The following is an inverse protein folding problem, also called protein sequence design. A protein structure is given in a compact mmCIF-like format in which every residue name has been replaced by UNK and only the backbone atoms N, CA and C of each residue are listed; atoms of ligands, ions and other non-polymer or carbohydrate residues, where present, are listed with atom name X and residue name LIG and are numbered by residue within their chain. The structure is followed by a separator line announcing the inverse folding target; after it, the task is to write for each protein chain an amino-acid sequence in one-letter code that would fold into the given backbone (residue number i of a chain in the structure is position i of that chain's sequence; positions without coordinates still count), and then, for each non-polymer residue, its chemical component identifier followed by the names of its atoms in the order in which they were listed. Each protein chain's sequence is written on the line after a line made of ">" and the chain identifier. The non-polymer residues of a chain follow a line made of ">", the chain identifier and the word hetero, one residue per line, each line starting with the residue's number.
data_IF_778069835254
#
_entry.id   IF_778069835254
#
_cell.length_a   1.000
_cell.length_b   1.000
_cell.length_c   1.000
_cell.angle_alpha   90.00
_cell.angle_beta   90.00
_cell.angle_gamma   90.00
#
_symmetry.space_group_name_H-M   'P 1'
#
loop_
_entity.id
_entity.type
_entity.pdbx_description
1 polymer ?
#
# COMPACT_ATOMS: atom_id res chain seq x y z
N UNK A 1 14.86 -26.23 -1.82
CA UNK A 1 16.05 -25.43 -1.74
C UNK A 1 15.63 -24.70 -3.42
N UNK A 2 16.33 -24.85 -4.67
CA UNK A 2 16.53 -24.42 -5.72
C UNK A 2 15.06 -24.11 -6.91
N UNK A 3 14.42 -24.67 -6.54
CA UNK A 3 12.40 -24.70 -6.90
C UNK A 3 12.27 -23.18 -5.66
N UNK A 4 12.67 -23.11 -4.79
CA UNK A 4 12.19 -22.04 -3.94
C UNK A 4 13.04 -20.49 -4.36
N UNK A 5 14.19 -20.56 -4.71
CA UNK A 5 15.01 -19.55 -5.55
C UNK A 5 14.48 -19.18 -7.10
N UNK A 6 14.23 -20.20 -7.66
CA UNK A 6 13.56 -19.82 -9.17
C UNK A 6 12.16 -19.28 -8.86
N UNK A 7 10.94 -19.38 -8.02
CA UNK A 7 10.40 -18.95 -7.84
C UNK A 7 9.92 -17.11 -7.05
N UNK A 8 11.08 -17.35 -6.31
CA UNK A 8 11.34 -15.62 -5.17
C UNK A 8 11.68 -15.20 -7.12
N UNK A 9 12.76 -15.78 -7.90
CA UNK A 9 13.57 -14.72 -8.68
C UNK A 9 12.23 -14.42 -9.84
N UNK A 10 11.32 -15.45 -10.07
CA UNK A 10 10.14 -15.21 -10.93
C UNK A 10 8.94 -14.30 -10.71
N UNK A 11 8.84 -14.42 -9.28
CA UNK A 11 8.01 -13.52 -8.69
C UNK A 11 8.09 -12.32 -8.51
N UNK A 12 9.70 -11.76 -8.54
CA UNK A 12 10.35 -10.80 -8.20
C UNK A 12 10.17 -9.82 -9.88
N UNK A 13 10.73 -10.55 -10.99
CA UNK A 13 10.89 -10.37 -12.43
C UNK A 13 9.10 -9.90 -12.46
N UNK A 14 8.12 -10.53 -12.56
CA UNK A 14 6.99 -10.37 -12.73
C UNK A 14 6.29 -9.55 -12.08
N UNK A 15 6.73 -9.37 -10.82
CA UNK A 15 6.18 -7.81 -9.94
C UNK A 15 6.70 -6.50 -10.78
N UNK A 16 8.29 -6.91 -10.75
CA UNK A 16 9.20 -5.81 -10.86
C UNK A 16 8.88 -5.00 -12.20
N UNK A 17 8.39 -5.59 -13.38
CA UNK A 17 8.07 -5.47 -14.47
C UNK A 17 6.59 -4.57 -14.64
N UNK A 18 5.73 -5.36 -13.89
CA UNK A 18 4.69 -5.19 -13.58
C UNK A 18 4.12 -3.51 -12.80
N UNK A 19 5.27 -3.34 -12.43
CA UNK A 19 5.23 -1.64 -11.20
C UNK A 19 6.42 -1.10 -12.70
N UNK A 20 7.14 -1.21 -13.11
CA UNK A 20 7.57 -0.39 -14.41
C UNK A 20 6.85 0.13 -15.41
N UNK A 21 5.80 -1.09 -15.66
CA UNK A 21 5.29 -0.66 -17.22
C UNK A 21 3.97 0.04 -16.66
N UNK A 22 3.45 0.08 -15.25
CA UNK A 22 2.26 0.81 -14.77
C UNK A 22 3.52 2.76 -14.68
N UNK A 23 4.38 2.50 -14.19
CA UNK A 23 5.22 3.68 -14.00
C UNK A 23 5.34 4.53 -15.27
N UNK A 24 5.96 3.71 -15.99
CA UNK A 24 6.44 4.20 -17.56
C UNK A 24 5.36 4.39 -18.41
N UNK A 25 4.27 4.08 -18.39
CA UNK A 25 2.80 4.30 -18.77
C UNK A 25 2.58 5.72 -18.50
N UNK A 26 2.21 5.92 -16.93
CA UNK A 26 2.37 7.44 -16.33
C UNK A 26 2.75 8.17 -16.35
N UNK A 27 4.46 8.41 -16.55
CA UNK A 27 5.66 9.25 -17.15
C UNK A 27 5.52 9.69 -18.20
N UNK A 28 5.27 8.89 -19.40
CA UNK A 28 4.91 9.09 -20.76
C UNK A 28 3.93 9.83 -21.20
N UNK A 29 2.47 9.44 -20.23
CA UNK A 29 1.06 10.07 -20.82
C UNK A 29 1.53 11.71 -19.95
N UNK A 30 2.56 12.00 -19.06
CA UNK A 30 2.96 13.27 -18.57
C UNK A 30 3.73 14.01 -19.53
N UNK A 31 4.92 12.99 -20.03
CA UNK A 31 5.67 13.78 -21.17
C UNK A 31 5.07 14.02 -22.51
N UNK A 32 3.55 13.61 -22.53
CA UNK A 32 3.11 14.24 -23.52
C UNK A 32 2.30 15.31 -23.18
N UNK A 33 2.28 16.08 -22.30
CA UNK A 33 1.52 17.53 -22.06
C UNK A 33 -0.03 16.88 -21.16
N UNK A 34 -0.13 15.69 -21.07
CA UNK A 34 -1.28 15.22 -20.42
C UNK A 34 -1.65 15.14 -18.99
N UNK A 35 -2.24 16.01 -18.38
CA UNK A 35 -2.60 16.26 -16.76
C UNK A 35 -2.59 14.77 -16.10
N UNK A 36 -1.95 14.72 -15.61
CA UNK A 36 -2.04 13.55 -14.51
C UNK A 36 -3.14 13.40 -13.39
N UNK A 37 -3.67 12.46 -13.50
CA UNK A 37 -4.93 12.08 -12.88
C UNK A 37 -4.52 12.05 -11.18
N UNK A 38 -5.21 12.63 -10.11
CA UNK A 38 -4.78 12.14 -9.15
C UNK A 38 -4.76 10.70 -8.38
N UNK A 39 -5.59 9.82 -9.33
CA UNK A 39 -4.98 8.42 -8.76
C UNK A 39 -3.75 8.06 -9.67
N UNK A 40 -3.72 8.29 -10.77
CA UNK A 40 -2.33 8.42 -11.85
C UNK A 40 -1.21 8.66 -10.35
N UNK A 41 -0.97 10.01 -9.86
CA UNK A 41 -0.17 10.05 -9.06
C UNK A 41 0.04 9.13 -7.78
N UNK A 42 -0.76 8.40 -7.37
CA UNK A 42 -0.53 7.81 -6.01
C UNK A 42 -0.57 5.96 -6.55
N UNK A 43 -0.35 6.23 -8.03
CA UNK A 43 -0.65 4.99 -8.86
C UNK A 43 0.75 4.65 -9.12
N UNK A 44 1.65 6.34 -9.40
CA UNK A 44 2.70 6.07 -10.17
C UNK A 44 3.46 5.85 -8.70
N UNK A 45 3.67 6.47 -8.05
CA UNK A 45 4.17 6.48 -6.13
C UNK A 45 4.14 5.20 -5.72
N UNK A 46 3.21 4.51 -5.99
CA UNK A 46 2.99 3.19 -5.62
C UNK A 46 3.64 2.03 -6.46
N UNK A 47 3.86 2.04 -7.52
CA UNK A 47 4.71 1.39 -8.26
C UNK A 47 6.20 1.98 -8.19
N UNK A 48 6.38 2.85 -7.77
CA UNK A 48 8.07 3.46 -7.53
C UNK A 48 8.02 2.68 -6.21
N UNK A 49 7.13 2.99 -4.97
CA UNK A 49 7.61 2.21 -3.84
C UNK A 49 7.63 0.65 -3.75
N UNK A 50 6.73 -0.02 -4.71
CA UNK A 50 6.98 -1.57 -4.80
C UNK A 50 8.44 -1.87 -5.79
N UNK A 51 8.80 -1.36 -6.67
CA UNK A 51 10.00 -1.29 -7.37
C UNK A 51 11.33 -1.71 -6.43
N UNK A 52 11.13 -0.67 -5.32
CA UNK A 52 12.30 -0.21 -4.31
C UNK A 52 12.41 -1.47 -3.32
N UNK A 53 11.02 -1.85 -3.15
CA UNK A 53 10.98 -2.94 -2.19
C UNK A 53 10.98 -4.60 -2.63
N UNK A 54 11.08 -4.57 -4.21
CA UNK A 54 11.68 -5.73 -4.60
C UNK A 54 12.92 -5.93 -4.79
N UNK A 55 13.15 -4.54 -5.01
CA UNK A 55 15.09 -4.75 -5.36
C UNK A 55 15.76 -5.27 -3.91
N UNK A 56 14.88 -4.39 -2.71
CA UNK A 56 15.48 -4.88 -1.76
C UNK A 56 15.24 -6.29 -0.96
N UNK A 57 14.32 -6.64 -1.11
CA UNK A 57 14.03 -8.06 -0.94
C UNK A 57 14.96 -9.42 -1.73
N UNK A 58 15.08 -8.74 -3.16
CA UNK A 58 16.01 -9.96 -4.27
C UNK A 58 17.19 -9.25 -3.68
N UNK A 59 18.15 -8.00 -2.88
CA UNK A 59 19.23 -7.86 -2.45
C UNK A 59 19.32 -8.63 -1.09
N UNK A 60 18.21 -8.60 -0.42
CA UNK A 60 18.89 -9.40 1.12
C UNK A 60 18.57 -10.75 0.68
N UNK A 61 17.96 -11.25 0.00
CA UNK A 61 18.07 -12.95 -0.08
C UNK A 61 19.76 -13.26 -1.06
N UNK A 62 19.94 -12.40 -1.86
CA UNK A 62 21.10 -12.36 -2.57
C UNK A 62 22.35 -12.43 -1.92
N UNK A 63 22.21 -11.53 -0.82
CA UNK A 63 22.97 -11.26 0.47
C UNK A 63 23.34 -12.24 1.29
N UNK A 64 21.88 -12.67 2.13
CA UNK A 64 22.09 -13.70 2.59
C UNK A 64 22.70 -15.26 2.48
N UNK A 65 22.79 -15.23 0.93
CA UNK A 65 23.03 -16.61 0.38
C UNK A 65 24.29 -16.52 -0.08
N UNK A 66 25.29 -15.42 -0.69
CA UNK A 66 25.92 -15.31 -1.70
C UNK A 66 27.19 -15.04 -0.66
N UNK A 67 26.95 -13.83 0.80
CA UNK A 67 27.78 -13.16 0.85
C UNK A 67 28.26 -13.07 2.58
N UNK A 68 29.24 -13.99 3.39
CA UNK A 68 28.91 -13.63 4.43
C UNK A 68 29.54 -13.03 5.45
N UNK A 69 29.81 -11.87 4.79
CA UNK A 69 30.57 -10.53 5.76
C UNK A 69 30.64 -9.52 4.45
N UNK A 70 29.27 -8.68 4.54
CA UNK A 70 28.73 -7.43 4.18
C UNK A 70 28.88 -6.70 5.21
N UNK A 71 28.99 -5.37 5.14
CA UNK A 71 29.19 -4.01 5.94
C UNK A 71 28.04 -4.17 6.83
N UNK A 72 28.28 -3.80 8.04
CA UNK A 72 26.94 -3.52 8.72
C UNK A 72 26.23 -2.12 8.32
N UNK A 73 26.74 -1.39 7.76
CA UNK A 73 26.37 -0.03 7.45
C UNK A 73 25.05 -0.49 5.95
N UNK A 74 26.15 -1.61 5.33
CA UNK A 74 25.07 -2.13 3.91
C UNK A 74 23.78 -2.65 4.61
N UNK A 75 23.64 -3.61 5.50
CA UNK A 75 22.50 -4.24 5.51
C UNK A 75 21.78 -3.31 5.95
N UNK A 76 21.93 -2.53 7.29
CA UNK A 76 21.06 -1.60 7.78
C UNK A 76 20.79 -0.66 6.75
N UNK A 77 21.19 -0.13 5.38
CA UNK A 77 20.61 0.55 4.13
C UNK A 77 19.75 0.06 3.46
N UNK A 78 20.36 -1.60 3.37
CA UNK A 78 18.86 -2.50 2.62
C UNK A 78 17.73 -2.50 3.31
N UNK A 79 17.83 -2.64 4.38
CA UNK A 79 16.86 -2.91 5.83
C UNK A 79 15.91 -1.76 5.59
N UNK A 80 16.66 0.07 5.35
CA UNK A 80 16.03 0.91 5.95
C UNK A 80 15.30 0.98 4.32
N UNK A 81 15.34 0.71 3.30
CA UNK A 81 14.81 0.58 2.34
C UNK A 81 14.01 0.03 2.25
N UNK A 82 13.97 -1.20 2.56
CA UNK A 82 13.14 -2.38 2.85
C UNK A 82 11.58 -1.81 3.15
N UNK A 83 12.46 -1.60 4.61
CA UNK A 83 11.13 -0.99 5.38
C UNK A 83 10.65 0.03 5.08
N UNK A 84 11.53 1.49 4.53
CA UNK A 84 10.57 2.35 4.03
C UNK A 84 9.37 2.69 2.93
N UNK A 85 10.18 1.64 2.15
CA UNK A 85 9.42 1.10 0.98
C UNK A 85 7.97 0.24 0.80
N UNK A 86 7.96 -1.02 1.98
CA UNK A 86 6.93 -1.62 2.11
C UNK A 86 5.95 -0.84 2.53
N UNK A 87 6.20 -0.47 3.93
CA UNK A 87 4.97 0.75 4.52
C UNK A 87 4.64 1.51 3.45
N UNK A 88 5.24 2.18 2.97
CA UNK A 88 4.80 3.51 2.38
C UNK A 88 3.93 2.61 0.64
N UNK A 89 4.01 1.60 0.50
CA UNK A 89 3.31 0.67 -0.45
C UNK A 89 1.89 0.54 0.47
N UNK A 90 1.95 -0.05 1.61
CA UNK A 90 1.14 0.12 1.96
C UNK A 90 -0.33 1.01 2.17
N UNK A 91 0.44 2.30 2.88
CA UNK A 91 0.19 3.40 2.87
C UNK A 91 -0.79 4.29 1.21
N UNK A 92 0.22 3.85 0.06
CA UNK A 92 -0.46 4.36 -0.85
C UNK A 92 -1.20 3.59 -1.91
N UNK A 93 -1.25 2.61 -1.02
CA UNK A 93 -2.36 0.85 -1.38
C UNK A 93 -3.75 1.37 -0.69
N UNK A 94 -3.48 2.02 0.46
CA UNK A 94 -4.91 2.67 1.49
C UNK A 94 -5.18 4.08 0.56
N UNK A 95 -4.36 4.74 0.11
CA UNK A 95 -4.77 6.42 0.12
C UNK A 95 -5.70 5.91 -1.50
N UNK A 96 -5.24 4.88 -2.65
CA UNK A 96 -5.64 4.16 -3.27
C UNK A 96 -6.65 4.35 -3.50
N UNK A 97 -7.26 2.99 -2.58
CA UNK A 97 -8.06 2.81 -2.44
C UNK A 97 -9.36 3.30 -1.87
N UNK A 98 -9.14 5.11 -0.97
CA UNK A 98 -10.25 5.72 -0.50
C UNK A 98 -9.96 6.71 -1.90
N UNK A 99 -9.42 6.71 -2.81
CA UNK A 99 -9.64 7.87 -3.65
C UNK A 99 -10.65 6.81 -5.06
N UNK A 100 -10.25 5.96 -5.44
CA UNK A 100 -11.56 5.16 -5.86
C UNK A 100 -12.38 5.15 -5.45
N UNK A 101 -12.62 5.28 -4.29
CA UNK A 101 -13.96 4.95 -3.28
C UNK A 101 -14.44 6.60 -3.57
N UNK A 102 -13.80 7.51 -3.65
CA UNK A 102 -14.44 8.92 -3.38
C UNK A 102 -14.87 9.36 -4.35
N UNK A 103 -14.28 8.74 -5.85
CA UNK A 103 -14.27 9.58 -7.26
C UNK A 103 -15.88 8.88 -7.73
N UNK A 104 -16.07 7.66 -7.10
CA UNK A 104 -17.32 6.93 -7.48
C UNK A 104 -18.63 7.33 -6.66
N UNK A 105 -18.05 7.66 -5.42
CA UNK A 105 -19.43 7.81 -4.04
C UNK A 105 -20.28 8.80 -4.81
N UNK A 106 -21.48 8.83 -4.84
CA UNK A 106 -22.47 10.07 -5.28
C UNK A 106 -23.25 10.49 -3.81
N UNK A 107 -22.51 10.17 -2.78
CA UNK A 107 -23.21 10.56 -1.48
C UNK A 107 -23.50 12.16 -1.56
N UNK A 108 -24.47 12.91 -1.50
CA UNK A 108 -24.88 14.10 -1.37
C UNK A 108 -24.98 14.79 -0.30
N UNK A 109 -24.00 13.87 0.55
CA UNK A 109 -24.02 14.18 2.04
C UNK A 109 -22.80 15.64 2.28
N UNK A 110 -23.35 16.53 2.92
CA UNK A 110 -22.05 17.68 3.07
C UNK A 110 -20.65 17.61 3.77
N UNK A 111 -20.57 16.68 4.72
CA UNK A 111 -19.72 16.05 5.06
C UNK A 111 -18.36 15.20 4.34
N UNK A 112 -19.46 14.46 3.68
CA UNK A 112 -18.84 14.05 2.78
C UNK A 112 -18.19 14.39 1.21
N UNK A 113 -19.11 15.23 0.76
CA UNK A 113 -18.44 16.19 -0.69
C UNK A 113 -16.83 16.92 -0.38
N UNK A 114 -17.30 17.70 1.53
CA UNK A 114 -16.11 18.59 2.32
C UNK A 114 -14.49 17.26 2.37
N UNK A 115 -14.62 15.98 2.58
CA UNK A 115 -14.07 15.06 2.69
C UNK A 115 -13.47 14.87 1.43
N UNK A 116 -14.81 14.61 0.02
CA UNK A 116 -13.87 14.29 -0.94
C UNK A 116 -12.90 15.29 -1.79
N UNK A 117 -13.14 16.87 -1.89
CA UNK A 117 -12.41 17.62 -2.11
C UNK A 117 -11.23 18.03 -1.44
N UNK A 118 -11.06 18.06 -0.04
CA UNK A 118 -9.82 17.91 0.81
C UNK A 118 -8.89 16.41 0.42
N UNK A 119 -9.22 15.48 0.42
CA UNK A 119 -8.71 14.75 -0.57
C UNK A 119 -7.72 14.92 -1.46
N UNK A 120 -8.84 14.87 -2.90
CA UNK A 120 -8.41 14.90 -4.09
C UNK A 120 -7.44 16.09 -4.85
N UNK A 121 -7.74 17.53 -3.52
CA UNK A 121 -6.84 18.03 -3.89
C UNK A 121 -5.70 18.28 -2.76
N UNK A 122 -5.75 17.61 -1.54
CA UNK A 122 -4.52 17.36 -0.94
C UNK A 122 -3.56 15.96 -1.25
N UNK A 123 -3.80 15.16 -2.25
CA UNK A 123 -3.11 14.48 -2.82
C UNK A 123 -1.36 13.93 -2.26
N UNK A 124 -1.13 15.12 -2.90
CA UNK A 124 0.49 15.15 -3.31
C UNK A 124 0.98 15.24 -1.71
N UNK A 125 0.22 15.98 -0.73
CA UNK A 125 0.65 16.32 0.60
C UNK A 125 0.28 14.96 1.17
N UNK A 126 -0.65 13.78 0.88
CA UNK A 126 -1.01 12.67 1.36
C UNK A 126 0.17 11.66 0.80
N UNK A 127 0.13 11.69 -0.48
CA UNK A 127 1.52 10.96 -0.71
C UNK A 127 2.80 10.90 -0.02
N UNK A 128 3.32 12.42 -0.33
CA UNK A 128 4.38 12.74 0.72
C UNK A 128 4.59 12.69 2.30
N UNK A 129 3.34 12.73 3.02
CA UNK A 129 2.76 12.32 4.23
C UNK A 129 3.15 10.56 4.36
N UNK A 130 2.49 9.83 3.53
CA UNK A 130 2.61 8.45 3.36
C UNK A 130 3.99 8.25 3.20
N UNK A 131 4.87 8.93 2.43
CA UNK A 131 6.48 8.71 2.36
C UNK A 131 7.44 8.72 3.56
N UNK A 132 6.71 9.66 3.84
CA UNK A 132 7.92 10.52 5.48
C UNK A 132 7.52 10.15 6.52
N UNK A 133 6.42 8.98 6.92
CA UNK A 133 5.80 8.60 8.20
C UNK A 133 6.53 7.15 8.13
N UNK A 134 7.01 6.49 7.23
CA UNK A 134 7.57 5.27 6.35
C UNK A 134 8.82 5.47 6.67
N UNK A 135 9.52 6.37 6.28
CA UNK A 135 10.91 7.00 6.24
C UNK A 135 11.10 6.57 8.05
N UNK A 136 10.34 7.80 8.58
CA UNK A 136 10.45 7.61 10.49
C UNK A 136 10.07 6.29 11.01
N UNK A 137 9.47 5.52 10.57
CA UNK A 137 9.30 4.11 10.74
C UNK A 137 10.39 3.74 10.94
N UNK A 138 11.27 3.47 9.36
CA UNK A 138 12.29 2.72 8.96
C UNK A 138 13.70 3.36 10.14
N UNK A 139 13.33 4.29 10.03
CA UNK A 139 14.46 5.06 10.84
C UNK A 139 14.58 4.89 12.86
N UNK A 140 13.30 4.24 13.09
CA UNK A 140 12.82 4.29 14.52
C UNK A 140 13.27 2.66 14.49
N UNK A 141 13.26 1.66 13.45
CA UNK A 141 13.57 0.74 13.77
C UNK A 141 14.35 0.13 13.54
N UNK A 142 15.53 0.98 12.56
CA UNK A 142 17.36 1.07 12.92
C UNK A 142 17.36 0.96 13.96
N UNK A 143 17.34 2.54 14.84
CA UNK A 143 17.27 3.31 15.96
C UNK A 143 17.29 2.34 17.28
N UNK A 144 16.33 1.33 17.14
CA UNK A 144 16.17 0.56 18.08
C UNK A 144 17.24 -0.81 18.40
N UNK A 145 17.33 -1.18 17.24
CA UNK A 145 17.87 -2.06 16.80
C UNK A 145 19.90 -2.18 16.85
N UNK A 146 20.19 -0.87 16.71
CA UNK A 146 21.47 -0.19 17.00
C UNK A 146 21.89 -0.25 18.26
N UNK A 147 21.10 -0.07 19.05
CA UNK A 147 21.35 -0.22 21.34
C UNK A 147 21.64 -1.44 21.42
N UNK A 148 21.29 -2.57 20.84
CA UNK A 148 22.19 -3.56 21.00
C UNK A 148 23.92 -3.58 21.48
N UNK A 149 24.35 -3.27 22.66
CA UNK A 149 25.47 -3.24 23.17
C UNK A 149 25.38 -2.74 24.68
N UNK A 150 25.33 -3.31 25.98
CA UNK A 150 26.17 -2.91 26.68
C UNK A 150 26.50 -4.35 27.07
N UNK A 151 27.98 -4.72 27.27
CA UNK A 151 28.90 -6.09 27.77
C UNK A 151 28.60 -6.18 28.89
N UNK A 152 27.73 -6.12 29.83
CA UNK A 152 27.45 -6.69 30.85
C UNK A 152 26.26 -7.32 31.56
N UNK A 153 26.71 -8.68 31.40
CA UNK A 153 26.18 -10.02 32.42
C UNK A 153 24.82 -9.73 33.02
N UNK A 154 23.43 -9.65 32.22
CA UNK A 154 21.85 -10.13 32.71
C UNK A 154 21.44 -10.49 31.08
N UNK A 155 21.67 -11.37 30.96
CA UNK A 155 21.23 -11.70 29.25
C UNK A 155 19.45 -12.18 29.24
N UNK A 156 19.21 -12.83 29.70
CA UNK A 156 17.81 -13.24 29.94
C UNK A 156 16.87 -12.20 30.15
N UNK A 157 16.76 -11.48 31.30
CA UNK A 157 15.72 -10.51 31.26
C UNK A 157 15.32 -9.47 30.54
N UNK A 158 16.40 -8.75 29.91
CA UNK A 158 16.87 -7.68 28.99
C UNK A 158 16.67 -8.26 27.89
N UNK A 159 16.69 -9.57 27.45
CA UNK A 159 16.63 -9.94 25.98
C UNK A 159 14.72 -10.12 25.82
N UNK A 160 14.05 -10.57 26.86
CA UNK A 160 12.69 -10.73 26.82
C UNK A 160 12.12 -9.15 27.00
N UNK A 161 12.90 -8.27 28.05
CA UNK A 161 12.21 -6.90 28.30
C UNK A 161 12.51 -5.94 26.38
N UNK A 162 13.41 -6.19 26.14
CA UNK A 162 13.66 -5.80 24.33
C UNK A 162 13.22 -6.64 23.70
N UNK A 163 12.83 -7.69 23.70
CA UNK A 163 11.50 -8.82 22.42
C UNK A 163 10.31 -7.70 22.79
N UNK A 164 9.69 -7.49 24.12
CA UNK A 164 8.42 -7.18 24.17
C UNK A 164 8.41 -5.41 24.07
N UNK A 165 9.68 -4.29 24.08
CA UNK A 165 9.83 -3.00 23.53
C UNK A 165 9.74 -3.40 22.11
N UNK A 166 10.31 -4.21 21.43
CA UNK A 166 10.38 -3.86 20.31
C UNK A 166 9.17 -4.33 19.53
N UNK A 167 8.71 -5.32 20.06
CA UNK A 167 6.81 -5.96 20.16
C UNK A 167 5.97 -4.71 20.35
N UNK A 168 5.89 -4.13 21.20
CA UNK A 168 5.33 -2.78 21.39
C UNK A 168 5.32 -1.73 20.72
N UNK A 169 6.69 -1.44 20.41
CA UNK A 169 6.93 -0.64 19.35
C UNK A 169 6.56 -0.58 17.92
N UNK A 170 6.83 -2.25 17.31
CA UNK A 170 5.95 -2.55 16.55
C UNK A 170 4.56 -2.29 16.14
N UNK A 171 3.98 -2.63 17.74
CA UNK A 171 2.43 -2.93 17.19
C UNK A 171 2.16 -1.36 17.38
N UNK A 172 2.85 -0.63 18.47
CA UNK A 172 2.35 0.84 18.11
C UNK A 172 2.72 2.15 17.40
N UNK A 173 3.54 1.27 15.95
CA UNK A 173 3.60 2.22 15.17
C UNK A 173 2.98 1.00 14.10
N UNK A 174 1.89 -0.10 13.65
CA UNK A 174 1.41 -0.51 13.14
C UNK A 174 -0.27 0.43 13.67
N UNK A 175 -0.32 0.01 15.13
CA UNK A 175 -1.78 0.26 15.37
C UNK A 175 -2.27 1.84 15.34
N UNK A 176 -1.72 2.68 15.02
CA UNK A 176 -2.02 4.62 15.12
C UNK A 176 -2.57 4.21 13.67
N UNK A 177 -1.76 3.85 12.92
CA UNK A 177 -1.96 3.69 11.16
C UNK A 177 -3.16 3.18 11.09
N UNK A 178 -3.45 1.51 11.40
CA UNK A 178 -4.31 0.69 11.48
C UNK A 178 -5.49 1.22 12.25
N UNK A 179 -5.87 1.46 12.79
CA UNK A 179 -6.64 2.57 14.04
C UNK A 179 -7.09 3.15 13.11
N UNK A 180 -6.89 4.36 13.09
CA UNK A 180 -7.11 5.07 11.72
C UNK A 180 -7.79 4.90 10.43
N UNK A 181 -6.69 4.25 10.13
CA UNK A 181 -7.20 3.26 8.53
C UNK A 181 -8.41 2.64 8.78
N UNK A 182 -8.44 1.72 9.48
CA UNK A 182 -9.51 0.79 9.60
C UNK A 182 -11.18 1.62 10.55
N UNK A 183 -10.56 2.19 11.14
CA UNK A 183 -11.80 3.59 11.64
C UNK A 183 -12.45 3.74 10.27
N UNK A 184 -11.15 4.78 9.24
CA UNK A 184 -11.85 5.66 8.21
C UNK A 184 -12.35 5.11 7.40
N UNK A 185 -12.34 3.58 7.00
CA UNK A 185 -12.40 2.52 6.29
C UNK A 185 -13.78 1.83 6.12
N UNK A 186 -13.93 1.61 7.75
CA UNK A 186 -15.33 0.49 8.48
C UNK A 186 -16.22 1.80 8.32
N UNK A 187 -16.02 3.14 8.91
CA UNK A 187 -16.84 4.52 8.86
C UNK A 187 -17.57 4.60 7.24
N UNK A 188 -16.32 4.20 6.39
CA UNK A 188 -17.08 4.28 4.92
C UNK A 188 -17.61 3.46 4.03
N UNK A 189 -16.86 1.99 4.80
CA UNK A 189 -17.82 0.98 4.36
C UNK A 189 -19.53 1.01 4.65
N UNK A 190 -19.66 1.34 6.09
CA UNK A 190 -20.84 1.61 7.09
C UNK A 190 -21.71 2.74 6.19
N UNK A 191 -20.94 3.80 6.12
CA UNK A 191 -21.36 4.62 4.94
C UNK A 191 -22.31 4.22 3.61
N UNK A 192 -21.33 3.14 2.81
CA UNK A 192 -21.74 3.07 1.83
C UNK A 192 -22.83 2.15 2.26
N UNK A 193 -23.19 1.08 2.43
CA UNK A 193 -23.67 -0.30 3.10
C UNK A 193 -25.11 0.53 3.41
N UNK A 194 -25.15 1.39 4.05
CA UNK A 194 -26.25 2.53 4.18
C UNK A 194 -26.90 2.95 3.08
N UNK A 195 -26.00 3.75 2.30
CA UNK A 195 -26.36 4.31 1.02
C UNK A 195 -26.72 3.54 -0.05
N UNK A 196 -26.28 2.46 -0.39
CA UNK A 196 -26.86 1.36 -1.29
C UNK A 196 -28.17 1.00 -0.98
N UNK A 197 -27.65 0.43 0.27
CA UNK A 197 -29.60 -0.39 1.06
C UNK A 197 -30.66 0.88 0.65
N UNK A 198 -30.08 2.11 0.62
CA UNK A 198 -31.22 3.48 1.21
C UNK A 198 -31.68 3.50 -0.59
N UNK A 199 -30.63 3.60 -2.00
CA UNK A 199 -30.74 3.10 -3.47
C UNK A 199 -31.28 2.32 -4.29
N UNK A 200 -31.69 1.15 -3.54
CA UNK A 200 -31.73 -0.02 -3.57
C UNK A 200 -33.49 -0.08 -3.51
N UNK A 201 -34.02 0.84 -2.76
CA UNK A 201 -35.25 1.39 -2.90
C UNK A 201 -36.09 1.81 -3.83
N UNK A 202 -34.94 2.69 -4.53
CA UNK A 202 -35.44 3.60 -6.23
C UNK A 202 -35.09 2.78 -7.39
N UNK A 203 -36.18 3.22 -8.36
CA UNK A 203 -36.34 2.38 -9.25
C UNK A 203 -35.65 2.58 -10.67
N UNK A 204 -34.53 2.83 -10.54
CA UNK A 204 -33.29 3.08 -11.91
C UNK A 204 -32.37 3.06 -11.99
N UNK A 205 -31.71 2.13 -12.88
CA UNK A 205 -30.46 2.25 -13.50
C UNK A 205 -29.14 0.93 -13.38
N UNK A 206 -29.43 0.02 -14.08
CA UNK A 206 -28.45 -1.40 -14.34
C UNK A 206 -27.16 -1.34 -14.42
N UNK A 207 -27.10 -0.48 -15.63
CA UNK A 207 -25.49 -0.11 -16.13
C UNK A 207 -24.34 0.85 -14.93
N UNK A 208 -24.97 1.48 -14.48
CA UNK A 208 -24.11 1.98 -13.38
C UNK A 208 -23.35 0.70 -12.17
N UNK A 209 -24.37 0.63 -11.82
CA UNK A 209 -24.40 -0.74 -10.57
C UNK A 209 -23.01 -1.77 -10.55
N UNK A 210 -23.07 -2.09 -12.03
CA UNK A 210 -21.73 -3.16 -12.27
C UNK A 210 -20.42 -2.17 -12.16
N UNK A 211 -20.22 -1.24 -12.64
CA UNK A 211 -19.28 -0.10 -12.48
C UNK A 211 -18.74 0.01 -10.77
N UNK A 212 -20.38 0.19 -10.35
CA UNK A 212 -19.97 0.59 -8.59
C UNK A 212 -19.50 -0.81 -7.77
N UNK A 213 -20.24 -1.79 -8.03
CA UNK A 213 -20.06 -3.00 -7.71
C UNK A 213 -18.54 -3.65 -7.79
N UNK A 214 -17.65 -3.58 -8.99
CA UNK A 214 -16.60 -3.75 -9.81
C UNK A 214 -15.52 -2.96 -8.95
N UNK A 215 -15.51 -1.62 -8.35
CA UNK A 215 -14.85 -1.11 -7.90
C UNK A 215 -14.99 -0.79 -6.38
N UNK A 216 -16.30 -1.32 -6.24
CA UNK A 216 -16.35 -1.77 -4.29
C UNK A 216 -15.18 -2.84 -4.07
N UNK A 217 -15.53 -4.21 -4.88
CA UNK A 217 -14.66 -5.23 -5.24
C UNK A 217 -13.36 -4.55 -5.24
N UNK A 218 -12.76 -4.00 -5.91
CA UNK A 218 -11.57 -3.93 -6.19
C UNK A 218 -10.76 -2.73 -4.78
N UNK A 219 -11.55 -2.18 -3.67
CA UNK A 219 -11.10 -1.03 -2.91
C UNK A 219 -11.34 -2.56 -2.08
N UNK A 220 -12.48 -3.55 -1.70
CA UNK A 220 -12.45 -4.47 -0.52
C UNK A 220 -11.10 -5.04 -0.82
N UNK A 221 -10.70 -5.89 -1.93
CA UNK A 221 -9.38 -6.84 -2.08
C UNK A 221 -8.68 -5.81 -2.04
N UNK A 222 -8.33 -4.88 -1.89
CA UNK A 222 -7.10 -3.79 -1.84
C UNK A 222 -6.83 -3.46 -0.52
N UNK A 223 -7.88 -2.90 0.38
CA UNK A 223 -8.35 -3.33 1.64
C UNK A 223 -7.49 -4.80 1.87
N UNK A 224 -8.20 -5.52 1.63
CA UNK A 224 -8.14 -6.90 2.39
C UNK A 224 -6.51 -7.10 2.26
N UNK A 225 -5.98 -7.34 1.04
CA UNK A 225 -4.48 -7.35 0.56
C UNK A 225 -3.53 -6.42 1.33
N UNK A 226 -3.51 -5.24 1.92
CA UNK A 226 -3.29 -4.60 2.13
C UNK A 226 -3.29 -5.07 3.73
N UNK A 227 -4.22 -5.44 5.12
CA UNK A 227 -4.28 -6.17 6.11
C UNK A 227 -3.53 -7.24 6.22
N UNK A 228 -3.90 -8.00 5.19
CA UNK A 228 -2.55 -9.31 4.59
C UNK A 228 -1.10 -9.52 4.91
N UNK A 229 -0.83 -8.34 4.17
CA UNK A 229 0.34 -7.92 4.23
C UNK A 229 0.90 -7.39 5.65
N UNK A 230 0.47 -6.66 6.25
CA UNK A 230 0.42 -6.38 8.09
C UNK A 230 0.44 -7.38 8.76
N UNK A 231 -0.44 -8.45 8.66
CA UNK A 231 -0.41 -9.54 9.19
C UNK A 231 1.08 -10.56 9.20
N UNK A 232 1.27 -11.01 8.04
CA UNK A 232 2.40 -11.08 7.34
C UNK A 232 3.83 -10.36 8.30
N UNK A 233 3.80 -9.23 7.91
CA UNK A 233 4.80 -8.62 9.06
C UNK A 233 4.95 -8.47 10.44
N UNK A 234 3.82 -8.61 11.28
CA UNK A 234 3.72 -9.11 12.21
C UNK A 234 4.01 -10.16 13.15
N UNK A 235 3.71 -11.39 12.15
CA UNK A 235 3.86 -12.59 12.23
C UNK A 235 5.46 -13.51 11.70
N UNK A 236 6.22 -12.06 11.60
CA UNK A 236 7.27 -12.91 9.84
C UNK A 236 8.40 -13.92 11.05
N UNK A 237 8.43 -13.68 12.76
CA UNK A 237 9.05 -14.67 13.36
C UNK A 237 8.20 -16.27 12.89
N UNK A 238 7.44 -16.27 12.97
CA UNK A 238 6.30 -17.06 12.57
C UNK A 238 6.78 -18.29 11.94
N UNK A 239 6.54 -17.35 10.62
CA UNK A 239 6.46 -17.67 9.06
C UNK A 239 7.74 -18.01 8.96
N UNK A 240 8.71 -17.52 8.94
CA UNK A 240 10.26 -17.17 9.14
C UNK A 240 10.71 -19.13 10.16
N UNK A 241 10.22 -19.68 10.51
CA UNK A 241 10.28 -20.57 11.45
C UNK A 241 9.64 -21.78 10.45
N UNK A 242 8.26 -21.59 10.33
CA UNK A 242 7.62 -22.50 9.06
C UNK A 242 8.07 -22.43 7.73
N UNK A 243 8.16 -21.56 7.01
CA UNK A 243 8.88 -21.88 5.88
C UNK A 243 9.75 -21.46 5.63
N UNK A 244 11.10 -20.83 6.32
CA UNK A 244 12.31 -20.51 5.94
C UNK A 244 12.60 -19.17 5.38
N UNK A 245 13.45 -18.32 5.23
CA UNK A 245 13.75 -17.31 4.87
C UNK A 245 12.95 -16.93 2.93
N UNK A 246 13.59 -17.92 2.32
CA UNK A 246 13.33 -18.01 0.94
C UNK A 246 11.45 -18.06 0.74
N UNK A 247 10.56 -18.62 1.81
CA UNK A 247 9.13 -18.78 1.97
C UNK A 247 8.16 -17.71 2.05
N UNK A 248 9.08 -16.87 3.41
CA UNK A 248 8.56 -15.60 3.24
C UNK A 248 8.84 -14.71 2.37
N UNK A 249 9.89 -14.73 1.73
CA UNK A 249 10.10 -13.60 0.92
C UNK A 249 9.37 -13.83 -0.60
N UNK A 250 8.87 -15.12 -1.09
CA UNK A 250 7.83 -15.29 -1.94
C UNK A 250 6.61 -15.28 -1.03
N UNK A 251 5.81 -15.29 -0.10
CA UNK A 251 4.78 -15.20 0.34
C UNK A 251 4.64 -13.11 0.25
N UNK A 252 6.03 -12.59 0.68
CA UNK A 252 5.99 -11.14 0.68
C UNK A 252 5.83 -10.75 -1.06
N UNK A 253 5.94 -11.31 -2.11
CA UNK A 253 6.05 -10.56 -3.24
C UNK A 253 4.96 -11.45 -3.81
N UNK A 254 4.03 -11.99 -3.70
CA UNK A 254 3.35 -12.23 -4.33
C UNK A 254 2.07 -11.46 -4.09
N UNK A 255 1.34 -11.32 -2.91
CA UNK A 255 0.50 -10.16 -2.72
C UNK A 255 0.33 -8.87 -3.26
N UNK A 256 1.51 -8.07 -3.43
CA UNK A 256 1.59 -7.01 -4.18
C UNK A 256 1.60 -6.91 -5.48
N UNK A 257 2.31 -8.16 -6.49
CA UNK A 257 2.10 -8.07 -7.72
C UNK A 257 0.86 -8.64 -7.96
N UNK A 258 -0.04 -9.69 -7.38
CA UNK A 258 -1.62 -9.83 -7.13
C UNK A 258 -2.43 -8.70 -7.35
N UNK A 259 -2.16 -7.67 -6.55
CA UNK A 259 -2.74 -6.00 -6.19
C UNK A 259 -2.54 -5.26 -7.38
N UNK A 260 -0.97 -4.93 -7.97
CA UNK A 260 -0.43 -4.86 -8.88
C UNK A 260 -1.48 -5.37 -10.16
N UNK A 261 -1.36 -6.53 -10.67
CA UNK A 261 -2.18 -6.98 -11.87
C UNK A 261 -3.92 -6.79 -11.55
N UNK A 262 -4.49 -6.52 -10.65
CA UNK A 262 -5.58 -6.55 -10.35
C UNK A 262 -5.76 -5.07 -10.61
N UNK A 263 -4.86 -4.17 -10.21
CA UNK A 263 -4.85 -2.45 -10.60
C UNK A 263 -4.71 -2.21 -11.91
N UNK A 264 -4.51 -2.76 -12.82
CA UNK A 264 -3.94 -2.67 -13.96
C UNK A 264 -5.51 -3.26 -14.72
N UNK A 265 -5.89 -4.20 -14.73
CA UNK A 265 -7.03 -4.49 -14.96
C UNK A 265 -8.32 -3.71 -14.68
N UNK A 266 -8.65 -3.22 -13.28
CA UNK A 266 -9.65 -2.17 -12.61
C UNK A 266 -9.32 -0.34 -13.94
N UNK A 267 -7.80 -0.04 -13.41
CA UNK A 267 -7.58 1.35 -14.05
C UNK A 267 -7.56 1.15 -16.01
N UNK A 268 -7.60 0.36 -16.57
CA UNK A 268 -7.55 -0.16 -17.58
C UNK A 268 -9.48 0.14 -18.29
N UNK A 269 -9.87 -1.38 -17.68
CA UNK A 269 -11.35 -0.47 -17.73
C UNK A 269 -12.35 0.44 -16.96
N UNK A 270 -11.61 1.12 -16.47
CA UNK A 270 -11.87 2.67 -15.93
C UNK A 270 -12.08 3.32 -16.96
N UNK A 271 -10.56 3.35 -17.99
CA UNK A 271 -9.79 4.69 -18.70
C UNK A 271 -11.65 4.14 -19.72
N UNK A 272 -11.90 3.40 -20.20
CA UNK A 272 -12.52 3.11 -21.47
C UNK A 272 -14.25 3.63 -20.90
N UNK A 273 -14.26 3.78 -20.07
CA UNK A 273 -16.04 4.95 -19.81
C UNK A 273 -15.45 5.77 -19.72
N UNK A 274 -16.68 6.76 -20.72
CA UNK A 274 -16.50 8.04 -21.10
C UNK A 274 -16.21 9.02 -19.65
N UNK A 275 -15.97 10.08 -19.43
CA UNK A 275 -16.19 10.97 -17.91
C UNK A 275 -17.35 11.33 -17.80
N UNK A 276 -17.99 10.76 -16.99
CA UNK A 276 -19.63 11.12 -16.39
C UNK A 276 -19.49 12.92 -16.45
N UNK A 277 -20.35 13.33 -17.08
CA UNK A 277 -20.50 14.91 -17.51
C UNK A 277 -21.05 15.85 -15.80
N UNK A 278 -21.37 15.42 -14.72
CA UNK A 278 -21.03 15.50 -13.45
C UNK A 278 -20.56 16.74 -12.75
N UNK A 279 -19.44 16.76 -13.73
CA UNK A 279 -18.59 17.65 -12.76
C UNK A 279 -18.47 18.86 -13.54
N UNK A 280 -18.82 19.22 -15.07
CA UNK A 280 -19.34 20.33 -15.61
C UNK A 280 -20.48 20.99 -15.02
N UNK A 281 -21.10 20.46 -15.10
CA UNK A 281 -22.49 20.81 -14.29
C UNK A 281 -22.27 21.02 -12.77
N UNK A 282 -21.38 20.80 -11.80
CA UNK A 282 -21.20 21.83 -10.97
C UNK A 282 -19.93 22.73 -11.10
N UNK A 283 -19.74 23.23 -11.91
CA UNK A 283 -18.78 24.02 -11.97
C UNK A 283 -19.54 25.36 -12.85
N UNK A 284 -21.09 24.83 -13.46
CA UNK A 284 -21.53 25.88 -14.07
C UNK A 284 -22.48 26.34 -12.76
N UNK A 285 -23.13 25.28 -11.63
CA UNK A 285 -23.96 26.19 -10.90
C UNK A 285 -23.37 26.84 -9.82
N UNK A 286 -22.11 26.98 -9.49
CA UNK A 286 -21.64 27.76 -8.90
C UNK A 286 -20.79 29.10 -9.21
N UNK A 287 -20.88 29.18 -9.99
CA UNK A 287 -20.52 30.46 -10.69
C UNK A 287 -21.50 31.55 -11.55
N UNK A 288 -22.57 32.00 -10.92
CA UNK A 288 -23.23 33.22 -11.24
C UNK A 288 -22.81 34.19 -12.50
#
# INVERSE_FOLDING_TARGET
>A
YHILILAVGLSFLAGFLINVFIVAVNISEWKKGRMISTADKVITSLGISRMVFQVTCLLNVFCDIYFYRLSVLFFASVLFFELSSVYSSIWLSTLLSVIFFLKISTLHNPFFLRLKILVLNRVLLLIVASIVVSISFAFAYGWMNTFKIPHNSTQETYLNGYIGLRVLTLIFWCTGPLLTYFISSILLIICLYNHVSRMRSGRNRTSHLDTYYKTIKFTGFSLFSSTVHMIIDLTYTYWYYAFGLLGVYFIWQIFPTLHSIYLIYVTTKLRIQPPVSGIMDLQSRINP
#
